data_IF_376110393192
#
_entry.id   IF_376110393192
#
_cell.length_a   1.000
_cell.length_b   1.000
_cell.length_c   1.000
_cell.angle_alpha   90.00
_cell.angle_beta   90.00
_cell.angle_gamma   90.00
#
_symmetry.space_group_name_H-M   'P 1'
#
loop_
_entity.id
_entity.type
_entity.pdbx_description
1 polymer ?
#
# COMPACT_ATOMS: atom_id res chain seq x y z
N UNK A 1 2.56 -11.57 -4.28
CA UNK A 1 1.32 -10.41 -4.06
C UNK A 1 0.55 -9.40 -5.20
N UNK A 2 -0.25 -9.80 -5.29
CA UNK A 2 -0.91 -8.56 -6.25
C UNK A 2 -2.02 -7.61 -6.05
N UNK A 3 -1.47 -6.48 -7.01
CA UNK A 3 -2.02 -4.80 -7.29
C UNK A 3 -2.89 -4.78 -8.51
N UNK A 4 -4.30 -4.47 -8.18
CA UNK A 4 -4.99 -4.41 -9.55
C UNK A 4 -5.50 -3.38 -9.80
N UNK A 5 -5.65 -2.67 -10.49
CA UNK A 5 -6.34 -1.00 -10.79
C UNK A 5 -7.54 -1.35 -11.83
N UNK A 6 -9.00 -0.58 -11.85
CA UNK A 6 -9.50 -0.82 -12.27
C UNK A 6 -9.93 1.04 -13.15
N UNK A 7 -10.23 1.39 -14.57
CA UNK A 7 -10.45 2.16 -14.60
C UNK A 7 -11.52 2.37 -16.06
N UNK A 8 -12.16 3.25 -16.08
CA UNK A 8 -13.05 3.57 -17.48
C UNK A 8 -12.69 2.74 -18.76
N UNK A 9 -11.12 3.27 -18.63
CA UNK A 9 -10.47 3.15 -19.99
C UNK A 9 -9.85 1.65 -20.01
N UNK A 10 -9.48 1.01 -18.77
CA UNK A 10 -9.05 -0.67 -18.54
C UNK A 10 -8.76 -1.08 -17.22
N UNK A 11 -7.94 -2.07 -17.34
CA UNK A 11 -7.63 -2.67 -15.92
C UNK A 11 -6.24 -2.92 -15.84
N UNK A 12 -5.87 -2.83 -14.91
CA UNK A 12 -4.25 -3.01 -14.49
C UNK A 12 -3.78 -3.88 -13.83
N UNK A 13 -2.99 -5.17 -13.65
CA UNK A 13 -2.52 -6.12 -12.74
C UNK A 13 -1.27 -5.76 -12.80
N UNK A 14 -0.21 -5.97 -11.45
CA UNK A 14 1.19 -6.06 -11.54
C UNK A 14 0.91 -7.50 -10.53
N UNK A 15 2.29 -7.86 -10.83
CA UNK A 15 2.44 -8.85 -9.57
C UNK A 15 3.67 -8.89 -9.16
N UNK A 16 3.75 -8.81 -7.50
CA UNK A 16 4.94 -8.77 -6.98
C UNK A 16 5.44 -10.14 -6.61
N UNK A 17 6.63 -10.59 -7.17
CA UNK A 17 7.38 -12.03 -6.82
C UNK A 17 7.93 -11.64 -5.10
N UNK A 18 7.58 -12.90 -4.71
CA UNK A 18 8.36 -12.72 -3.22
C UNK A 18 9.90 -12.78 -3.14
N UNK A 19 10.73 -13.08 -4.43
CA UNK A 19 12.12 -12.73 -4.82
C UNK A 19 12.00 -11.19 -5.31
N UNK A 20 11.76 -10.23 -5.03
CA UNK A 20 11.48 -8.69 -6.34
C UNK A 20 12.93 -8.04 -5.06
N UNK A 21 14.02 -7.77 -5.47
CA UNK A 21 14.74 -6.90 -4.55
C UNK A 21 14.29 -5.94 -4.43
N UNK A 22 12.70 -5.33 -4.69
CA UNK A 22 12.41 -4.47 -3.75
C UNK A 22 11.89 -4.76 -2.33
N UNK A 23 11.77 -5.80 -2.11
CA UNK A 23 11.06 -6.24 -1.03
C UNK A 23 11.82 -6.77 0.08
N UNK A 24 12.23 -5.80 0.88
CA UNK A 24 12.66 -6.13 2.38
C UNK A 24 12.58 -7.24 3.29
N UNK A 25 11.01 -6.81 3.57
CA UNK A 25 10.63 -7.99 4.02
C UNK A 25 8.59 -8.51 3.86
N UNK A 26 8.09 -9.56 3.64
CA UNK A 26 6.88 -9.92 3.46
C UNK A 26 6.28 -10.96 4.24
N UNK A 27 5.84 -11.08 5.44
CA UNK A 27 4.87 -11.81 5.79
C UNK A 27 3.45 -11.92 5.62
N UNK A 28 2.56 -13.01 5.37
CA UNK A 28 1.42 -12.88 4.94
C UNK A 28 0.92 -14.21 6.39
N UNK A 29 0.05 -13.45 7.15
CA UNK A 29 -0.61 -14.57 8.20
C UNK A 29 -2.21 -15.02 7.62
N UNK A 30 -2.63 -14.23 7.12
CA UNK A 30 -4.14 -14.75 6.51
C UNK A 30 -3.94 -13.97 4.65
N UNK A 31 -4.75 -15.01 4.00
CA UNK A 31 -5.36 -14.19 2.61
C UNK A 31 -6.60 -13.24 3.32
N UNK A 32 -5.60 -12.23 2.63
CA UNK A 32 -6.13 -10.63 2.58
C UNK A 32 -6.84 -9.76 1.30
N UNK A 33 -7.83 -9.20 1.16
CA UNK A 33 -8.34 -7.98 -0.04
C UNK A 33 -8.87 -6.84 0.51
N UNK A 34 -8.28 -5.61 0.31
CA UNK A 34 -8.81 -4.55 0.44
C UNK A 34 -8.98 -3.67 -1.03
N UNK A 35 -9.85 -3.07 -1.30
CA UNK A 35 -10.07 -1.98 -2.18
C UNK A 35 -9.47 -0.64 -1.55
N UNK A 36 -8.51 0.58 -2.43
CA UNK A 36 -8.39 1.90 -1.73
C UNK A 36 -8.84 2.90 -2.70
N UNK A 37 -9.15 4.08 -2.72
CA UNK A 37 -8.70 4.56 -3.70
C UNK A 37 -7.74 5.88 -3.58
N UNK A 38 -6.82 5.82 -5.21
CA UNK A 38 -5.93 5.61 -5.67
C UNK A 38 -5.35 6.86 -5.45
N UNK A 39 -6.44 8.00 -5.52
CA UNK A 39 -6.25 9.72 -4.91
C UNK A 39 -5.32 9.58 -3.76
N UNK A 40 -5.91 8.63 -2.93
CA UNK A 40 -4.84 9.09 -1.20
C UNK A 40 -3.61 8.39 -1.23
N UNK A 41 -3.11 7.40 -2.21
CA UNK A 41 -2.12 6.73 -2.81
C UNK A 41 -1.17 7.25 -3.39
N UNK A 42 -1.52 8.30 -4.23
CA UNK A 42 -0.94 8.91 -5.23
C UNK A 42 -0.84 10.32 -4.16
N UNK A 43 -1.27 11.04 -3.19
CA UNK A 43 -1.03 12.04 -2.13
C UNK A 43 -0.20 11.16 -1.32
N UNK A 44 -0.40 10.31 -0.70
CA UNK A 44 0.90 10.02 0.59
C UNK A 44 2.14 9.46 -0.48
N UNK A 45 2.18 9.15 -2.07
CA UNK A 45 3.37 8.85 -2.22
C UNK A 45 3.85 10.71 -3.00
N UNK A 46 3.66 11.81 -2.89
CA UNK A 46 3.63 12.82 -3.21
C UNK A 46 4.66 13.32 -1.94
N UNK A 47 4.19 13.22 -0.96
CA UNK A 47 4.78 13.61 0.80
C UNK A 47 5.66 13.09 1.05
N UNK A 48 5.96 11.79 0.55
CA UNK A 48 6.78 10.68 0.48
C UNK A 48 8.52 10.05 -0.51
N UNK A 49 8.14 11.29 -1.22
CA UNK A 49 9.43 11.59 -2.32
C UNK A 49 10.74 11.35 -1.70
N UNK A 50 10.68 11.77 -0.67
CA UNK A 50 12.64 11.38 0.08
C UNK A 50 12.58 10.32 0.67
N UNK A 51 11.34 9.37 0.87
CA UNK A 51 11.25 8.15 1.79
C UNK A 51 11.74 7.08 0.93
N UNK A 52 13.09 6.50 1.45
CA UNK A 52 13.60 4.95 0.69
C UNK A 52 12.73 4.08 1.03
N UNK A 53 11.88 4.04 2.74
CA UNK A 53 11.26 2.30 3.12
C UNK A 53 10.04 2.67 3.53
N UNK A 54 9.27 2.08 2.74
CA UNK A 54 8.04 2.11 2.91
C UNK A 54 7.15 0.13 3.69
N UNK A 55 6.42 0.38 5.03
CA UNK A 55 6.15 -1.18 5.45
C UNK A 55 4.18 -0.20 5.07
N UNK A 56 3.72 -1.15 4.80
CA UNK A 56 2.34 -1.61 4.37
C UNK A 56 2.10 -2.58 4.78
N UNK A 57 0.78 -2.48 6.04
CA UNK A 57 0.15 -3.66 6.81
C UNK A 57 -1.54 -3.21 6.51
N UNK A 58 -2.08 -4.12 6.11
CA UNK A 58 -3.75 -4.59 5.96
C UNK A 58 -3.97 -5.87 6.41
N UNK A 59 -5.62 -6.04 6.84
CA UNK A 59 -6.04 -6.91 6.82
C UNK A 59 -7.38 -6.86 6.48
N UNK A 60 -8.11 -7.98 6.17
CA UNK A 60 -10.25 -8.17 5.78
C UNK A 60 -10.59 -7.03 7.14
N UNK A 61 -10.39 -6.66 8.38
CA UNK A 61 -10.61 -5.95 9.15
C UNK A 61 -10.74 -5.00 10.15
N UNK A 62 -9.12 -4.25 9.14
CA UNK A 62 -8.01 -3.03 9.77
C UNK A 62 -8.10 -2.38 8.82
N UNK A 63 -8.03 -0.97 8.70
CA UNK A 63 -7.44 -0.03 7.58
C UNK A 63 -5.75 -0.47 7.13
N UNK A 64 -5.61 -0.06 6.22
CA UNK A 64 -4.17 0.03 5.58
C UNK A 64 -3.33 1.05 6.29
N UNK A 65 -2.54 0.71 7.33
CA UNK A 65 -1.65 1.52 7.36
C UNK A 65 -0.44 1.11 6.40
N UNK A 66 0.08 2.47 6.45
CA UNK A 66 1.16 3.23 5.62
C UNK A 66 2.18 3.68 6.32
N UNK A 67 3.64 3.38 6.51
CA UNK A 67 4.66 3.73 7.71
C UNK A 67 5.84 4.06 6.32
N UNK A 68 5.85 5.47 6.70
CA UNK A 68 7.67 5.55 6.31
C UNK A 68 8.37 6.63 7.04
N UNK A 69 9.67 6.99 7.08
CA UNK A 69 10.51 8.00 7.50
C UNK A 69 10.59 9.14 6.61
N UNK A 70 10.24 10.19 6.96
CA UNK A 70 10.54 11.49 6.02
C UNK A 70 11.62 12.28 5.87
N UNK A 71 12.54 11.72 6.86
CA UNK A 71 14.05 12.04 6.41
C UNK A 71 15.17 10.67 7.34
N UNK A 72 15.98 10.54 6.35
CA UNK A 72 16.99 10.20 7.30
C UNK A 72 17.83 10.15 9.35
N UNK A 73 17.42 11.33 9.37
CA UNK A 73 17.61 12.06 10.26
C UNK A 73 16.15 11.51 11.26
N UNK A 74 15.20 11.47 10.80
CA UNK A 74 13.85 11.15 11.70
C UNK A 74 12.43 11.49 11.11
N UNK A 75 11.68 11.52 11.95
CA UNK A 75 10.04 11.38 11.22
C UNK A 75 9.40 10.57 10.83
N UNK A 76 8.61 9.64 11.78
CA UNK A 76 7.93 8.54 11.02
C UNK A 76 6.83 9.28 10.79
N UNK A 77 6.05 8.92 9.64
CA UNK A 77 4.66 9.34 9.42
C UNK A 77 4.16 7.76 9.11
N UNK A 78 2.66 8.15 9.90
CA UNK A 78 1.97 6.84 9.62
C UNK A 78 0.49 7.23 8.71
N UNK A 79 -0.04 6.74 8.07
CA UNK A 79 -1.17 6.97 7.33
C UNK A 79 -2.46 5.71 7.54
N UNK A 80 -3.20 6.27 7.88
CA UNK A 80 -4.38 4.93 8.16
C UNK A 80 -5.78 5.12 7.58
N UNK A 81 -5.78 4.12 6.06
CA UNK A 81 -6.71 4.32 4.95
C UNK A 81 -7.89 2.99 5.22
N UNK A 82 -8.93 3.83 5.73
CA UNK A 82 -10.20 2.42 5.48
C UNK A 82 -10.45 2.07 4.17
N UNK A 83 -9.96 0.54 4.10
CA UNK A 83 -10.90 -0.08 2.89
C UNK A 83 -12.29 0.56 2.59
N UNK A 84 -12.30 0.56 1.37
CA UNK A 84 -13.51 1.05 0.49
C UNK A 84 -14.01 -0.27 0.52
N UNK A 85 -15.40 -0.47 1.42
CA UNK A 85 -16.57 -1.60 1.15
C UNK A 85 -17.04 -1.62 -0.38
N UNK A 86 -16.56 -2.18 -1.00
CA UNK A 86 -17.19 -2.27 -2.65
C UNK A 86 -18.67 -3.83 -1.93
N UNK A 87 -19.71 -2.94 -1.76
CA UNK A 87 -20.91 -4.16 -1.75
C UNK A 87 -20.88 -5.00 -2.95
N UNK A 88 -20.63 -6.15 -3.10
CA UNK A 88 -20.87 -7.04 -3.93
C UNK A 88 -22.18 -7.05 -4.41
#
# INVERSE_FOLDING_TARGET
>A
MVFSGKSETGNVAIELDNNSPALKLLEVKEESKATYNINYLTSINKAAKEANDFTYEFSNKMPLRLQFQLTPQGGNVSFYLAPRIEER
#
